data_IF_976631486281
#
_entry.id   IF_976631486281
#
_cell.length_a   1.000
_cell.length_b   1.000
_cell.length_c   1.000
_cell.angle_alpha   90.00
_cell.angle_beta   90.00
_cell.angle_gamma   90.00
#
_symmetry.space_group_name_H-M   'P 1'
#
loop_
_entity.id
_entity.type
_entity.pdbx_description
1 polymer ?
#
# COMPACT_ATOMS: atom_id res chain seq x y z
N UNK A 1 16.12 3.34 3.04
CA UNK A 1 17.29 2.02 1.91
C UNK A 1 16.00 1.46 0.95
N UNK A 2 16.67 1.55 -0.76
CA UNK A 2 16.11 0.83 -1.79
C UNK A 2 16.94 -0.70 -1.65
N UNK A 3 16.12 -1.56 -1.72
CA UNK A 3 16.67 -2.88 -2.51
C UNK A 3 17.01 -2.59 -3.33
N UNK A 4 18.66 -3.57 -3.94
CA UNK A 4 19.58 -3.67 -4.83
C UNK A 4 19.26 -5.07 -5.20
N UNK A 5 18.40 -5.39 -5.01
CA UNK A 5 17.77 -6.50 -5.82
C UNK A 5 16.53 -6.50 -6.22
N UNK A 6 15.85 -6.70 -7.43
CA UNK A 6 14.22 -6.44 -7.76
C UNK A 6 13.63 -7.32 -7.95
N UNK A 7 14.30 -8.53 -7.47
CA UNK A 7 13.42 -9.87 -7.26
C UNK A 7 12.05 -10.15 -6.09
N UNK A 8 11.04 -10.18 -6.65
CA UNK A 8 9.97 -11.42 -5.50
C UNK A 8 10.52 -12.23 -4.56
N UNK A 9 12.08 -12.75 -4.11
CA UNK A 9 12.61 -13.45 -3.42
C UNK A 9 13.34 -12.79 -2.50
N UNK A 10 13.40 -11.69 -2.74
CA UNK A 10 14.39 -11.07 -1.93
C UNK A 10 13.54 -9.48 -1.49
N UNK A 11 12.53 -9.27 -1.70
CA UNK A 11 11.52 -8.50 -1.43
C UNK A 11 10.79 -9.05 0.24
N UNK A 12 9.35 -7.92 0.44
CA UNK A 12 8.87 -8.25 1.68
C UNK A 12 8.20 -9.41 1.46
N UNK A 13 8.13 -10.86 1.88
CA UNK A 13 7.42 -11.90 1.29
C UNK A 13 6.25 -11.63 3.03
N UNK A 14 5.28 -11.80 3.28
CA UNK A 14 4.39 -11.98 4.32
C UNK A 14 3.49 -13.06 4.00
N UNK A 15 3.15 -14.26 4.50
CA UNK A 15 2.22 -14.75 4.85
C UNK A 15 0.97 -14.62 6.55
N UNK A 16 0.03 -14.21 5.62
CA UNK A 16 -1.27 -13.85 6.84
C UNK A 16 -2.22 -14.51 6.95
N UNK A 17 -2.43 -15.17 8.66
CA UNK A 17 -3.81 -16.24 8.49
C UNK A 17 -4.96 -14.69 8.99
N UNK A 18 -6.09 -15.02 8.09
CA UNK A 18 -7.38 -14.18 8.48
C UNK A 18 -8.07 -14.55 8.98
N UNK A 19 -8.50 -14.86 10.24
CA UNK A 19 -9.47 -15.54 10.49
C UNK A 19 -11.05 -14.96 10.83
N UNK A 20 -11.57 -15.07 9.65
CA UNK A 20 -12.68 -14.48 9.34
C UNK A 20 -13.75 -15.24 9.91
N UNK A 21 -13.87 -16.21 10.98
CA UNK A 21 -14.85 -16.76 12.03
C UNK A 21 -14.99 -16.13 13.19
N UNK A 22 -13.92 -15.24 13.45
CA UNK A 22 -14.25 -14.22 14.60
C UNK A 22 -14.42 -12.70 14.40
N UNK A 23 -14.99 -12.50 12.87
CA UNK A 23 -15.72 -11.26 12.26
C UNK A 23 -16.52 -10.68 13.52
N UNK A 24 -16.93 -9.32 14.36
CA UNK A 24 -17.66 -8.89 14.79
C UNK A 24 -18.70 -8.53 13.68
N UNK A 25 -20.24 -9.44 13.10
CA UNK A 25 -20.85 -8.38 12.55
C UNK A 25 -20.94 -7.27 12.80
N UNK A 26 -20.55 -6.04 11.85
CA UNK A 26 -20.44 -4.49 11.96
C UNK A 26 -20.53 -4.24 10.35
N UNK A 27 -20.39 -2.69 9.87
CA UNK A 27 -20.75 -1.98 9.01
C UNK A 27 -20.10 -2.34 7.63
N UNK A 28 -18.73 -3.50 7.74
CA UNK A 28 -18.15 -4.00 6.73
C UNK A 28 -18.32 -5.47 6.88
N UNK A 29 -18.53 -5.81 5.08
CA UNK A 29 -18.87 -7.24 4.80
C UNK A 29 -17.73 -7.59 4.13
N UNK A 30 -17.12 -7.20 3.91
CA UNK A 30 -15.53 -7.55 3.34
C UNK A 30 -14.66 -8.47 4.61
N UNK A 31 -14.24 -9.17 4.72
CA UNK A 31 -12.81 -9.84 5.07
C UNK A 31 -11.12 -9.68 4.27
N UNK A 32 -10.74 -9.10 4.72
CA UNK A 32 -9.22 -9.12 3.59
C UNK A 32 -8.31 -8.18 4.47
N UNK A 33 -7.17 -7.75 4.07
CA UNK A 33 -5.90 -7.36 4.38
C UNK A 33 -6.03 -5.62 3.78
N UNK A 34 -5.41 -4.96 4.40
CA UNK A 34 -5.24 -3.28 3.33
C UNK A 34 -3.74 -3.06 3.67
N UNK A 35 -3.13 -3.12 2.91
CA UNK A 35 -1.50 -2.77 2.53
C UNK A 35 -1.48 -1.04 2.49
N UNK A 36 -0.60 -0.33 3.16
CA UNK A 36 -0.35 1.03 3.08
C UNK A 36 1.18 1.19 3.10
N UNK A 37 1.80 1.36 1.90
CA UNK A 37 3.30 1.74 1.89
C UNK A 37 3.46 3.28 1.65
N UNK A 38 4.24 4.03 2.96
CA UNK A 38 4.09 5.41 3.08
C UNK A 38 5.52 5.39 4.16
N UNK A 39 6.01 6.80 4.12
CA UNK A 39 7.61 7.37 4.57
C UNK A 39 7.08 7.36 6.08
N UNK A 40 8.11 6.56 6.92
CA UNK A 40 8.36 6.84 8.31
C UNK A 40 7.72 7.83 9.31
N UNK A 41 7.81 8.80 8.31
CA UNK A 41 7.42 10.14 9.32
C UNK A 41 6.26 10.79 9.30
N UNK A 42 5.45 9.62 7.81
CA UNK A 42 4.24 10.55 7.66
C UNK A 42 2.87 9.71 8.15
N UNK A 43 1.75 10.33 8.59
CA UNK A 43 1.01 9.47 9.36
C UNK A 43 0.33 8.52 8.03
N UNK A 44 -0.12 7.47 8.71
CA UNK A 44 -0.35 6.46 7.73
C UNK A 44 -2.07 6.33 7.99
N UNK A 45 -2.19 6.65 6.89
CA UNK A 45 -3.95 7.12 6.21
C UNK A 45 -4.20 5.70 5.49
N UNK A 46 -4.36 4.38 6.03
CA UNK A 46 -4.81 2.98 5.33
C UNK A 46 -6.09 3.25 5.13
N UNK A 47 -7.34 3.64 5.96
CA UNK A 47 -8.64 3.56 5.29
C UNK A 47 -8.82 3.98 3.76
N UNK A 48 -8.38 5.40 3.44
CA UNK A 48 -7.91 5.97 2.58
C UNK A 48 -7.55 5.77 1.43
N UNK A 49 -6.02 5.05 1.41
CA UNK A 49 -4.77 4.94 0.53
C UNK A 49 -4.48 3.42 0.55
N UNK A 50 -4.94 2.53 1.19
CA UNK A 50 -4.89 1.23 1.82
C UNK A 50 -4.82 0.72 0.64
N UNK A 51 -4.07 -0.36 -0.18
CA UNK A 51 -4.00 -1.38 -1.01
C UNK A 51 -5.36 -2.51 -0.47
N UNK A 52 -6.17 -2.81 -0.88
CA UNK A 52 -6.75 -3.69 -0.56
C UNK A 52 -6.59 -5.07 -1.44
N UNK A 53 -6.54 -6.25 -0.19
CA UNK A 53 -5.99 -7.47 -0.89
C UNK A 53 -7.07 -8.85 -0.12
N UNK A 54 -7.58 -9.51 -1.35
CA UNK A 54 -8.80 -10.44 -0.63
C UNK A 54 -7.92 -11.28 -0.25
N UNK A 55 -8.64 -12.27 0.89
CA UNK A 55 -8.50 -13.69 1.60
C UNK A 55 -8.13 -14.73 0.62
N UNK A 56 -7.22 -15.55 0.82
CA UNK A 56 -7.50 -16.83 -0.02
C UNK A 56 -6.56 -16.60 -1.34
N UNK A 57 -6.21 -15.64 -1.96
CA UNK A 57 -5.59 -15.74 -2.76
C UNK A 57 -3.61 -14.96 -2.48
N UNK A 58 -2.87 -15.64 -3.63
CA UNK A 58 -1.63 -14.67 -3.44
C UNK A 58 -1.66 -13.59 -4.37
N UNK A 59 -0.76 -12.42 -3.57
CA UNK A 59 -0.63 -11.31 -4.48
C UNK A 59 0.37 -10.55 -4.24
N UNK A 60 0.76 -10.24 -5.63
CA UNK A 60 2.32 -9.85 -5.42
C UNK A 60 2.18 -8.34 -5.94
N UNK A 61 2.78 -8.16 -5.40
CA UNK A 61 3.18 -6.32 -5.03
C UNK A 61 4.19 -5.53 -5.69
N UNK A 62 4.49 -4.73 -6.72
CA UNK A 62 5.57 -4.04 -7.21
C UNK A 62 5.64 -2.70 -6.85
N UNK A 63 6.60 -2.34 -6.13
CA UNK A 63 7.07 -1.09 -5.91
C UNK A 63 7.63 -0.56 -7.17
N UNK A 64 7.41 0.74 -7.15
CA UNK A 64 8.25 2.08 -8.09
C UNK A 64 8.29 2.99 -7.36
N UNK A 65 9.53 3.85 -6.72
CA UNK A 65 9.81 5.18 -6.25
C UNK A 65 9.52 6.08 -7.64
N UNK A 66 8.85 7.10 -7.30
CA UNK A 66 8.60 8.24 -7.82
C UNK A 66 9.67 9.16 -7.19
N UNK A 67 10.74 10.14 -7.32
CA UNK A 67 11.24 11.30 -7.19
C UNK A 67 10.58 12.73 -7.67
N UNK A 68 9.26 13.09 -6.97
CA UNK A 68 8.63 14.19 -7.78
C UNK A 68 8.94 15.38 -6.88
N UNK A 69 10.33 16.04 -7.22
CA UNK A 69 10.91 17.42 -7.23
C UNK A 69 9.90 18.55 -7.86
N UNK A 70 9.12 18.98 -7.35
CA UNK A 70 8.88 20.39 -7.59
C UNK A 70 9.20 21.70 -6.84
N UNK A 71 9.89 22.83 -7.55
CA UNK A 71 10.76 23.99 -7.06
C UNK A 71 10.15 24.05 -5.51
N UNK A 72 9.02 24.13 -5.01
CA UNK A 72 8.77 24.63 -3.40
C UNK A 72 8.07 22.95 -2.75
N UNK A 73 8.51 21.94 -3.46
CA UNK A 73 8.23 20.77 -2.89
C UNK A 73 8.74 19.65 -2.76
N UNK A 74 9.80 18.72 -2.62
CA UNK A 74 10.10 17.52 -2.71
C UNK A 74 9.24 16.78 -2.19
N UNK A 75 8.48 16.13 -3.16
CA UNK A 75 7.38 14.70 -2.12
C UNK A 75 8.06 13.51 -3.03
N UNK A 76 7.97 12.59 -2.23
CA UNK A 76 8.53 10.87 -2.87
C UNK A 76 6.72 10.48 -3.07
N UNK A 77 6.45 10.50 -4.20
CA UNK A 77 5.28 9.67 -4.75
C UNK A 77 5.43 7.75 -4.24
N UNK A 78 5.09 7.19 -3.83
CA UNK A 78 5.16 6.17 -3.98
C UNK A 78 3.91 5.32 -4.53
N UNK A 79 3.89 4.28 -5.90
CA UNK A 79 3.49 3.90 -7.02
C UNK A 79 3.61 2.60 -6.41
N UNK A 80 2.27 1.42 -5.96
CA UNK A 80 2.37 0.17 -5.88
C UNK A 80 1.37 -0.55 -7.08
N UNK A 81 1.70 -1.04 -7.32
CA UNK A 81 1.43 -1.65 -8.97
C UNK A 81 1.14 -3.56 -8.59
N UNK A 82 -0.25 -3.81 -8.42
CA UNK A 82 -0.75 -5.07 -8.28
C UNK A 82 -0.03 -5.54 -9.74
N UNK A 83 0.09 -6.71 -9.58
CA UNK A 83 0.70 -7.43 -11.22
C UNK A 83 -0.54 -8.52 -11.54
N UNK A 84 -1.54 -9.30 -10.27
CA UNK A 84 -2.22 -9.96 -10.59
C UNK A 84 -3.58 -9.76 -10.14
N UNK A 85 -4.40 -9.52 -11.19
CA UNK A 85 -5.96 -8.61 -11.00
C UNK A 85 -5.84 -7.40 -10.40
N UNK A 86 -5.72 -6.29 -11.89
CA UNK A 86 -5.78 -5.23 -12.24
C UNK A 86 -6.05 -4.02 -11.04
N UNK A 87 -5.31 -3.64 -10.11
CA UNK A 87 -5.75 -2.30 -9.37
C UNK A 87 -4.16 -1.35 -9.46
N UNK A 88 -4.38 -0.50 -10.46
CA UNK A 88 -3.64 0.76 -10.24
C UNK A 88 -3.82 1.85 -9.44
N UNK A 89 -3.33 1.76 -8.24
CA UNK A 89 -3.62 2.71 -7.59
C UNK A 89 -2.19 3.55 -7.19
N UNK A 90 -2.28 4.80 -8.36
CA UNK A 90 -1.26 5.81 -7.90
C UNK A 90 -1.95 6.71 -6.50
N UNK A 91 -1.34 6.71 -5.56
CA UNK A 91 -1.27 7.59 -4.28
C UNK A 91 -1.17 9.21 -4.86
N UNK A 92 -1.91 10.04 -4.99
CA UNK A 92 -1.48 11.42 -4.51
C UNK A 92 -1.73 11.74 -3.09
N UNK A 93 -0.38 11.90 -2.88
CA UNK A 93 -0.36 12.52 -1.18
C UNK A 93 -0.73 13.50 -1.61
N UNK A 94 -2.12 14.06 -0.92
CA UNK A 94 -2.53 15.23 -0.54
C UNK A 94 -1.77 16.46 0.52
N UNK A 95 -0.68 17.06 -0.18
CA UNK A 95 -0.36 17.79 1.22
C UNK A 95 -1.33 19.00 1.74
N UNK A 96 -2.13 18.27 3.14
CA UNK A 96 -2.60 19.74 3.87
C UNK A 96 -2.11 20.64 4.15
N UNK A 97 -1.49 21.41 3.73
CA UNK A 97 -0.18 22.60 4.43
C UNK A 97 -1.43 23.88 4.49
N UNK A 98 -1.80 24.66 5.54
CA UNK A 98 -2.18 25.84 6.18
C UNK A 98 -3.47 25.94 6.33
N UNK A 99 -3.62 26.38 7.63
CA UNK A 99 -4.93 26.67 8.14
C UNK A 99 -4.68 26.67 9.62
#
# INVERSE_FOLDING_TARGET
MIPRYSSSDYGLKLTLNVEQYEYMPGPHDAAGVKILLHDQREFPKVAELGLAIPTGTHTYVGIQLLRVSNKNQTNCQLAMFCVLNFCTFVVPLSSTAGG
#
